data_IF_144362072983
#
_entry.id   IF_144362072983
#
_cell.length_a   1.000
_cell.length_b   1.000
_cell.length_c   1.000
_cell.angle_alpha   90.00
_cell.angle_beta   90.00
_cell.angle_gamma   90.00
#
_symmetry.space_group_name_H-M   'P 1'
#
loop_
_entity.id
_entity.type
_entity.pdbx_description
1 polymer ?
#
# COMPACT_ATOMS: atom_id res chain seq x y z
N UNK A 1 -17.49 -10.11 13.11
CA UNK A 1 -16.55 -9.91 14.00
C UNK A 1 -15.18 -11.25 13.58
N UNK A 2 -15.97 -12.44 13.34
CA UNK A 2 -15.02 -13.53 13.17
C UNK A 2 -14.03 -13.64 11.83
N UNK A 3 -14.40 -12.50 11.14
CA UNK A 3 -13.81 -12.95 9.73
C UNK A 3 -12.30 -11.57 9.89
N UNK A 4 -12.18 -10.64 10.61
CA UNK A 4 -11.27 -9.84 11.08
C UNK A 4 -10.43 -10.16 12.06
N UNK A 5 -11.13 -10.78 13.03
CA UNK A 5 -10.06 -12.35 13.91
C UNK A 5 -9.37 -13.66 13.18
N UNK A 6 -9.69 -13.76 11.88
CA UNK A 6 -9.19 -14.78 11.21
C UNK A 6 -7.60 -13.98 10.68
N UNK A 7 -8.25 -12.87 9.89
CA UNK A 7 -7.14 -11.64 9.41
C UNK A 7 -5.87 -11.77 10.20
N UNK A 8 -6.29 -11.37 11.16
CA UNK A 8 -5.08 -10.84 12.18
C UNK A 8 -4.80 -12.03 12.72
N UNK A 9 -5.24 -13.58 12.75
CA UNK A 9 -4.48 -14.43 13.06
C UNK A 9 -3.68 -14.58 12.05
N UNK A 10 -3.77 -14.90 10.82
CA UNK A 10 -3.47 -15.00 9.36
C UNK A 10 -2.12 -14.66 9.48
N UNK A 11 -2.10 -12.96 9.89
CA UNK A 11 -1.54 -12.06 9.71
C UNK A 11 -0.09 -12.53 10.53
N UNK A 12 -0.41 -12.61 11.72
CA UNK A 12 0.31 -13.41 12.88
C UNK A 12 0.83 -14.85 12.16
N UNK A 13 0.66 -15.79 12.00
CA UNK A 13 0.53 -16.74 11.61
C UNK A 13 1.58 -16.45 10.32
N UNK A 14 1.93 -15.93 9.45
CA UNK A 14 2.33 -15.78 8.39
C UNK A 14 3.75 -14.62 8.98
N UNK A 15 3.86 -14.08 10.13
CA UNK A 15 4.87 -13.59 10.55
C UNK A 15 5.95 -14.24 11.39
N UNK A 16 5.05 -15.48 12.34
CA UNK A 16 6.05 -16.34 12.99
C UNK A 16 6.28 -16.86 11.61
N UNK A 17 5.40 -17.93 10.48
CA UNK A 17 6.03 -18.74 10.24
C UNK A 17 7.65 -18.02 9.03
N UNK A 18 7.24 -16.80 8.63
CA UNK A 18 8.69 -15.87 7.93
C UNK A 18 9.62 -16.13 8.64
N UNK A 19 9.39 -15.37 10.54
CA UNK A 19 9.97 -15.84 11.32
C UNK A 19 11.13 -16.59 11.24
N UNK A 20 10.10 -18.13 11.41
CA UNK A 20 10.79 -19.26 11.84
C UNK A 20 11.97 -20.15 10.33
N UNK A 21 11.28 -19.75 9.29
CA UNK A 21 12.17 -19.88 7.90
C UNK A 21 13.15 -19.36 7.66
N UNK A 22 13.49 -18.02 8.51
CA UNK A 22 14.75 -17.24 8.30
C UNK A 22 15.49 -17.54 9.22
N UNK A 23 15.00 -18.13 10.73
CA UNK A 23 16.09 -18.18 11.56
C UNK A 23 16.27 -19.85 11.11
N UNK A 24 15.92 -20.87 10.23
CA UNK A 24 16.60 -22.16 9.85
C UNK A 24 16.73 -21.78 8.65
N UNK A 25 17.86 -20.60 8.13
CA UNK A 25 18.17 -20.41 6.55
C UNK A 25 17.63 -20.98 5.71
N UNK A 26 16.17 -21.08 5.64
CA UNK A 26 15.67 -21.87 4.50
C UNK A 26 15.29 -20.75 2.98
N UNK A 27 15.14 -19.24 3.89
CA UNK A 27 14.55 -18.15 2.95
C UNK A 27 15.54 -16.73 3.72
N UNK A 28 16.44 -16.49 3.26
CA UNK A 28 16.81 -14.93 3.75
C UNK A 28 15.78 -13.97 3.27
N UNK A 29 14.95 -13.61 4.44
CA UNK A 29 13.82 -12.50 4.48
C UNK A 29 14.58 -11.26 5.68
N UNK A 30 14.55 -9.66 5.49
CA UNK A 30 15.17 -9.04 6.78
C UNK A 30 13.90 -9.07 7.24
N UNK A 31 13.66 -8.08 8.55
CA UNK A 31 12.56 -7.91 9.27
C UNK A 31 11.72 -6.95 8.69
N UNK A 32 12.35 -5.73 7.91
CA UNK A 32 11.94 -4.88 7.38
C UNK A 32 10.80 -5.35 6.30
N UNK A 33 11.20 -6.67 5.68
CA UNK A 33 10.60 -7.32 4.54
C UNK A 33 9.28 -7.89 5.24
N UNK A 34 9.39 -8.62 6.42
CA UNK A 34 8.54 -9.19 6.86
C UNK A 34 7.42 -8.15 7.47
N UNK A 35 7.67 -7.69 8.33
CA UNK A 35 7.26 -6.07 8.39
C UNK A 35 5.93 -5.38 7.58
N UNK A 36 6.83 -5.12 6.31
CA UNK A 36 6.17 -4.70 4.94
C UNK A 36 5.32 -5.42 4.51
N UNK A 37 5.09 -6.76 4.14
CA UNK A 37 4.89 -7.84 3.67
C UNK A 37 3.41 -8.06 4.80
N UNK A 38 3.66 -7.69 6.03
CA UNK A 38 2.20 -7.98 6.97
C UNK A 38 1.55 -6.45 6.98
N UNK A 39 2.01 -5.49 7.20
CA UNK A 39 1.48 -4.43 6.79
C UNK A 39 0.74 -4.43 5.50
N UNK A 40 1.24 -4.81 4.41
CA UNK A 40 0.22 -5.06 3.04
C UNK A 40 -0.37 -5.47 2.97
N UNK A 41 -0.58 -7.24 3.62
CA UNK A 41 -1.85 -7.99 3.89
C UNK A 41 -2.63 -7.65 4.87
N UNK A 42 -2.32 -7.35 6.45
CA UNK A 42 -3.05 -6.61 7.44
C UNK A 42 -4.22 -5.39 6.63
N UNK A 43 -3.39 -4.14 5.65
CA UNK A 43 -4.12 -3.04 5.58
C UNK A 43 -4.77 -3.26 4.67
N UNK A 44 -4.58 -4.35 3.22
CA UNK A 44 -5.30 -4.87 2.35
C UNK A 44 -7.14 -5.23 3.03
N UNK A 45 -6.56 -6.21 3.72
CA UNK A 45 -7.93 -7.13 4.23
C UNK A 45 -8.84 -6.02 5.02
N UNK A 46 -8.13 -5.11 6.15
CA UNK A 46 -8.90 -3.90 6.30
C UNK A 46 -9.64 -3.22 5.85
N UNK A 47 -8.98 -2.60 4.47
CA UNK A 47 -9.42 -1.98 3.63
C UNK A 47 -10.58 -2.44 2.79
N UNK A 48 -10.16 -3.55 2.19
CA UNK A 48 -11.42 -4.55 1.84
C UNK A 48 -12.89 -4.47 3.00
N UNK A 49 -12.25 -5.44 3.93
CA UNK A 49 -13.66 -5.45 4.91
C UNK A 49 -14.30 -4.37 5.15
N UNK A 50 -13.52 -2.95 5.48
CA UNK A 50 -14.15 -2.08 6.01
C UNK A 50 -14.75 -1.38 4.48
N UNK A 51 -14.31 -1.38 3.23
CA UNK A 51 -15.65 -0.78 2.27
C UNK A 51 -16.94 -2.02 2.17
N UNK A 52 -16.49 -3.02 2.07
CA UNK A 52 -18.10 -3.75 2.00
C UNK A 52 -18.88 -3.22 3.07
N UNK A 53 -18.41 -2.92 4.23
CA UNK A 53 -19.08 -2.74 5.67
C UNK A 53 -19.57 -0.87 5.51
N UNK A 54 -18.71 -0.29 4.10
CA UNK A 54 -19.12 1.04 4.70
C UNK A 54 -18.05 1.79 5.53
N UNK A 55 -17.12 1.10 6.28
CA UNK A 55 -16.89 1.44 7.59
C UNK A 55 -16.06 2.30 7.48
N UNK A 56 -15.90 3.60 7.01
CA UNK A 56 -14.90 5.03 6.69
C UNK A 56 -13.15 5.31 7.62
N UNK A 57 -13.96 4.91 8.44
CA UNK A 57 -12.88 4.72 9.61
C UNK A 57 -11.56 3.88 9.66
N UNK A 58 -12.16 2.77 9.26
CA UNK A 58 -11.61 1.48 9.30
C UNK A 58 -11.37 1.56 7.60
N UNK A 59 -11.60 1.97 6.78
CA UNK A 59 -11.22 2.23 5.06
C UNK A 59 -9.96 3.27 5.32
N UNK A 60 -9.56 4.05 5.89
CA UNK A 60 -8.84 5.13 6.57
C UNK A 60 -7.59 4.27 6.57
N UNK A 61 -7.63 4.00 7.99
CA UNK A 61 -6.74 3.12 8.76
C UNK A 61 -6.18 1.64 7.64
N UNK A 62 -6.70 1.01 7.57
CA UNK A 62 -6.49 0.36 6.15
C UNK A 62 -5.67 0.49 5.22
N UNK A 63 -6.08 1.74 4.66
CA UNK A 63 -5.21 2.24 3.69
C UNK A 63 -4.32 2.69 3.69
N UNK A 64 -3.87 3.71 5.06
CA UNK A 64 -2.25 3.94 5.46
C UNK A 64 -1.77 2.74 6.16
N UNK A 65 -2.19 1.67 6.28
CA UNK A 65 -1.34 0.44 7.09
C UNK A 65 -0.79 -0.30 5.33
N UNK A 66 -1.48 -0.55 4.70
CA UNK A 66 -1.18 -0.87 3.31
C UNK A 66 0.00 -0.08 2.62
N UNK A 67 -0.52 1.17 2.73
CA UNK A 67 0.82 1.59 1.90
C UNK A 67 1.80 2.17 2.35
N UNK A 68 1.97 1.95 4.13
CA UNK A 68 2.98 2.30 4.80
C UNK A 68 3.69 0.70 4.41
N UNK A 69 2.85 -0.48 4.66
CA UNK A 69 3.68 -1.58 4.30
C UNK A 69 4.32 -1.64 2.83
N UNK A 70 3.82 -1.12 1.47
CA UNK A 70 4.52 -0.82 0.10
C UNK A 70 5.85 0.08 0.30
N UNK A 71 5.46 1.26 1.75
CA UNK A 71 6.45 2.04 1.26
C UNK A 71 7.73 1.52 1.89
N UNK A 72 7.77 0.46 2.79
CA UNK A 72 8.33 -0.01 3.79
C UNK A 72 9.56 -1.41 2.92
N UNK A 73 8.43 -2.23 1.99
CA UNK A 73 9.45 -2.52 1.06
C UNK A 73 10.11 -2.37 0.27
N UNK A 74 9.37 -0.92 -0.95
CA UNK A 74 10.24 -0.13 -1.45
C UNK A 74 11.34 0.35 -1.35
N UNK A 75 11.45 1.06 -0.06
CA UNK A 75 12.73 1.73 0.85
C UNK A 75 13.78 0.31 1.09
N UNK A 76 13.19 -0.62 1.71
CA UNK A 76 14.21 -1.98 2.14
C UNK A 76 14.70 -2.33 0.37
N UNK A 77 14.30 -2.65 -0.74
CA UNK A 77 14.49 -3.58 -1.91
C UNK A 77 14.72 -2.56 -2.81
N UNK A 78 14.70 -1.38 -2.56
CA UNK A 78 15.57 -0.36 -3.60
C UNK A 78 16.49 0.31 -3.45
N UNK A 79 16.97 0.39 -1.64
CA UNK A 79 17.91 0.56 -1.00
C UNK A 79 17.40 2.71 -1.07
N UNK A 80 16.35 2.73 -1.08
CA UNK A 80 16.03 4.17 -1.13
C UNK A 80 15.85 4.80 -0.13
N UNK A 81 17.13 5.77 0.10
CA UNK A 81 17.05 6.68 1.25
C UNK A 81 16.71 7.85 1.01
N UNK A 82 15.07 8.06 2.18
CA UNK A 82 14.12 9.22 2.04
C UNK A 82 15.06 10.34 2.62
N UNK A 83 14.91 11.36 1.97
CA UNK A 83 16.31 12.69 2.21
C UNK A 83 14.94 12.93 3.17
N UNK A 84 15.22 13.99 4.06
CA UNK A 84 13.82 14.74 4.99
C UNK A 84 12.55 15.60 4.67
N UNK A 85 13.38 16.08 3.43
CA UNK A 85 12.45 16.64 2.46
C UNK A 85 11.54 16.05 1.80
N UNK A 86 11.93 14.51 1.34
CA UNK A 86 10.65 14.07 0.76
C UNK A 86 9.59 13.36 2.07
N UNK A 87 9.75 13.83 3.68
CA UNK A 87 8.94 13.33 4.49
C UNK A 87 7.09 13.65 4.55
N UNK A 88 7.48 15.15 4.12
CA UNK A 88 6.17 15.87 3.66
C UNK A 88 5.09 15.18 2.41
N UNK A 89 5.82 15.53 1.68
CA UNK A 89 4.98 15.06 0.35
C UNK A 89 4.77 13.57 0.74
N UNK A 90 5.30 12.47 0.88
CA UNK A 90 4.93 11.23 1.01
C UNK A 90 3.84 11.21 2.10
N UNK A 91 3.77 12.07 3.15
CA UNK A 91 2.46 12.38 3.93
C UNK A 91 1.16 12.45 3.58
N UNK A 92 1.64 13.39 2.52
CA UNK A 92 0.31 13.86 1.53
C UNK A 92 -0.42 13.04 0.85
N UNK A 93 0.76 12.52 0.13
CA UNK A 93 0.16 11.28 -0.66
C UNK A 93 -0.69 10.13 -0.04
N UNK A 94 0.11 9.29 0.94
CA UNK A 94 -0.73 8.65 1.78
C UNK A 94 -2.06 8.99 2.11
N UNK A 95 -1.92 9.82 3.00
CA UNK A 95 -3.38 11.01 3.64
C UNK A 95 -4.28 11.36 2.35
N UNK A 96 -4.15 11.37 1.16
CA UNK A 96 -4.59 11.72 -0.20
C UNK A 96 -5.22 10.36 -0.25
N UNK A 97 -4.54 9.32 -0.35
CA UNK A 97 -4.83 7.96 -1.07
C UNK A 97 -5.88 7.49 0.38
N UNK A 98 -5.68 7.92 1.07
CA UNK A 98 -6.04 7.29 2.47
C UNK A 98 -8.07 8.18 2.29
N UNK A 99 -7.97 9.08 2.37
CA UNK A 99 -9.05 9.84 2.03
C UNK A 99 -9.82 9.33 0.89
N UNK A 100 -9.08 9.57 -0.11
CA UNK A 100 -9.58 9.25 -1.65
C UNK A 100 -10.30 7.63 -1.86
N UNK A 101 -9.74 6.57 -0.98
CA UNK A 101 -10.11 5.26 -0.24
C UNK A 101 -11.07 5.06 0.31
N UNK A 102 -11.42 5.92 0.85
CA UNK A 102 -12.37 6.39 2.71
C UNK A 102 -13.78 6.53 1.46
N UNK A 103 -13.79 7.41 0.47
CA UNK A 103 -15.17 8.32 -0.02
C UNK A 103 -14.98 8.03 -1.61
N UNK A 104 -14.34 7.11 -2.19
CA UNK A 104 -14.54 6.42 -3.36
C UNK A 104 -15.96 5.39 -3.86
N UNK A 105 -16.83 5.13 -2.93
CA UNK A 105 -17.98 4.46 -2.87
C UNK A 105 -19.16 5.37 -2.70
N UNK A 106 -18.98 7.10 -2.07
CA UNK A 106 -19.76 8.06 -2.11
C UNK A 106 -19.56 9.02 -2.28
N UNK A 107 -19.60 8.98 -3.74
CA UNK A 107 -19.66 10.35 -4.17
C UNK A 107 -20.31 11.38 -4.05
N UNK A 108 -21.26 11.34 -2.72
CA UNK A 108 -22.31 12.37 -2.58
C UNK A 108 -21.41 13.52 -1.56
N UNK A 109 -20.23 12.63 -1.04
CA UNK A 109 -19.09 13.58 -0.60
C UNK A 109 -17.85 14.19 -0.90
N UNK A 110 -18.54 14.80 -2.41
CA UNK A 110 -17.60 15.40 -3.27
C UNK A 110 -16.86 16.58 -2.97
N UNK A 111 -16.85 16.83 -1.62
CA UNK A 111 -16.12 18.00 -0.74
C UNK A 111 -14.66 17.15 -0.60
N UNK A 112 -14.73 16.42 0.50
CA UNK A 112 -13.83 15.29 0.28
C UNK A 112 -12.96 14.07 -0.64
N UNK A 113 -13.42 13.97 -1.34
CA UNK A 113 -12.91 13.49 -2.36
C UNK A 113 -12.04 14.56 -3.26
N UNK A 114 -12.55 16.18 -3.55
CA UNK A 114 -12.29 17.26 -3.49
C UNK A 114 -10.47 17.78 -2.90
N UNK A 115 -10.91 17.61 -1.62
CA UNK A 115 -9.96 17.28 -0.85
C UNK A 115 -8.54 16.01 -0.63
N UNK A 116 -9.16 14.95 -1.21
CA UNK A 116 -8.19 14.09 -1.37
C UNK A 116 -7.00 14.22 -2.60
N UNK A 117 -7.91 15.06 -3.86
CA UNK A 117 -7.08 15.46 -4.69
C UNK A 117 -6.24 16.64 -4.68
N UNK A 118 -6.34 17.43 -3.64
CA UNK A 118 -5.81 18.50 -3.50
C UNK A 118 -4.30 17.84 -2.25
N UNK A 119 -4.50 17.06 -1.49
CA UNK A 119 -3.61 16.30 -1.00
C UNK A 119 -2.65 15.56 -1.99
N UNK A 120 -3.16 14.92 -2.95
CA UNK A 120 -2.28 13.63 -3.96
C UNK A 120 -1.92 15.29 -4.44
N UNK A 121 -2.39 16.03 -5.02
CA UNK A 121 -2.04 17.02 -6.36
C UNK A 121 -0.53 17.74 -5.17
N UNK A 122 -0.66 18.28 -4.32
CA UNK A 122 0.41 18.84 -3.55
C UNK A 122 1.47 18.27 -3.47
N UNK A 123 0.89 16.83 -2.66
CA UNK A 123 2.09 15.40 -2.32
C UNK A 123 3.39 15.51 -3.42
N UNK A 124 2.92 15.35 -4.89
CA UNK A 124 2.92 15.58 -5.84
C UNK A 124 4.09 16.24 -6.44
N UNK A 125 3.68 17.41 -6.75
CA UNK A 125 3.48 19.17 -6.77
C UNK A 125 5.22 19.36 -5.59
N UNK A 126 4.95 19.17 -4.34
CA UNK A 126 6.07 18.87 -3.40
C UNK A 126 7.55 18.34 -3.91
N UNK A 127 7.01 17.07 -4.72
CA UNK A 127 7.76 15.88 -4.77
C UNK A 127 8.90 16.65 -6.56
N UNK A 128 8.15 17.06 -7.21
CA UNK A 128 8.82 17.49 -8.57
C UNK A 128 9.89 19.16 -8.25
N UNK A 129 9.06 19.90 -7.67
CA UNK A 129 9.85 20.88 -7.16
C UNK A 129 10.87 20.67 -6.30
N UNK A 130 11.24 20.06 -5.68
CA UNK A 130 12.64 19.26 -4.85
C UNK A 130 14.19 19.62 -6.12
N UNK A 131 14.78 20.10 -5.59
CA UNK A 131 16.00 20.21 -6.28
C UNK A 131 16.56 18.95 -6.32
N UNK A 132 16.46 18.06 -5.77
CA UNK A 132 17.10 16.36 -6.01
C UNK A 132 16.05 15.55 -7.26
N UNK A 133 15.16 16.34 -7.04
CA UNK A 133 14.07 15.36 -8.37
C UNK A 133 14.72 15.46 -9.48
N UNK A 134 15.55 14.56 -9.83
CA UNK A 134 16.02 14.07 -11.53
C UNK A 134 14.97 13.33 -11.54
N UNK A 135 14.07 13.48 -12.90
CA UNK A 135 13.15 12.74 -13.93
C UNK A 135 13.64 11.65 -14.98
N UNK A 136 14.94 11.38 -15.12
CA UNK A 136 16.15 10.41 -15.52
C UNK A 136 15.68 9.73 -14.58
N UNK A 137 16.45 10.00 -13.62
CA UNK A 137 16.45 8.57 -12.24
C UNK A 137 15.21 8.25 -12.02
N UNK A 138 13.90 9.14 -11.66
CA UNK A 138 12.23 8.75 -11.83
C UNK A 138 11.97 8.33 -12.32
N UNK A 139 12.06 8.26 -14.00
CA UNK A 139 11.64 7.51 -15.07
C UNK A 139 12.27 6.09 -14.96
N UNK A 140 13.88 5.83 -14.90
CA UNK A 140 14.41 4.35 -14.58
C UNK A 140 13.89 3.79 -13.66
N UNK A 141 13.83 4.64 -12.29
CA UNK A 141 13.36 3.38 -11.18
C UNK A 141 11.89 3.14 -11.53
N UNK A 142 10.88 3.80 -11.62
CA UNK A 142 9.42 3.40 -12.32
C UNK A 142 9.48 2.15 -13.40
N UNK A 143 10.26 2.21 -14.45
CA UNK A 143 10.07 1.38 -15.37
C UNK A 143 10.64 -0.11 -14.48
N UNK A 144 11.94 0.41 -13.78
CA UNK A 144 12.78 -0.66 -13.18
C UNK A 144 11.76 -1.97 -12.07
N UNK A 145 10.95 -0.94 -11.78
CA UNK A 145 9.87 -1.55 -10.98
C UNK A 145 9.06 -1.99 -11.52
N UNK A 146 7.99 -1.40 -12.69
CA UNK A 146 7.22 -2.59 -13.54
C UNK A 146 7.58 -3.64 -14.10
N UNK A 147 9.02 -3.48 -14.74
CA UNK A 147 9.42 -4.60 -15.37
C UNK A 147 9.74 -5.62 -13.92
N UNK A 148 9.81 -5.40 -13.07
CA UNK A 148 9.88 -6.35 -11.86
C UNK A 148 8.60 -6.84 -11.90
N UNK A 149 7.56 -6.19 -11.37
CA UNK A 149 6.16 -6.04 -10.85
C UNK A 149 5.01 -6.75 -11.39
N UNK A 150 5.35 -5.96 -12.77
CA UNK A 150 4.39 -6.59 -13.67
C UNK A 150 3.48 -7.81 -14.03
N UNK A 151 3.93 -9.24 -13.72
CA UNK A 151 3.70 -10.53 -13.35
C UNK A 151 2.43 -10.54 -12.37
N UNK A 152 2.49 -10.30 -11.00
CA UNK A 152 2.21 -9.85 -9.77
C UNK A 152 0.97 -8.96 -9.70
N UNK A 153 0.71 -8.04 -11.02
CA UNK A 153 -0.26 -7.31 -11.39
C UNK A 153 -1.30 -7.79 -12.02
N UNK A 154 -0.75 -8.60 -13.02
CA UNK A 154 -1.50 -9.32 -14.08
C UNK A 154 -1.95 -10.62 -13.33
N UNK A 155 -1.44 -11.01 -12.47
CA UNK A 155 -1.95 -13.06 -11.60
C UNK A 155 -2.73 -11.62 -10.59
N UNK A 156 -2.94 -10.43 -10.20
CA UNK A 156 -3.99 -10.01 -9.33
C UNK A 156 -5.42 -9.38 -10.48
N UNK A 157 -4.94 -9.33 -11.47
CA UNK A 157 -5.99 -8.37 -12.37
C UNK A 157 -6.90 -10.15 -12.66
N UNK A 158 -6.23 -10.95 -13.22
CA UNK A 158 -6.83 -12.33 -13.72
C UNK A 158 -7.79 -13.02 -12.27
N UNK A 159 -7.21 -12.97 -11.49
CA UNK A 159 -7.98 -13.40 -10.08
C UNK A 159 -9.07 -12.32 -9.58
N UNK A 160 -9.02 -10.82 -10.04
CA UNK A 160 -10.57 -10.58 -9.72
C UNK A 160 -11.28 -10.65 -11.04
N UNK A 161 -10.39 -11.01 -11.87
CA UNK A 161 -11.79 -11.67 -13.06
C UNK A 161 -12.61 -12.80 -13.23
N UNK A 162 -11.95 -13.62 -12.50
CA UNK A 162 -12.68 -14.80 -12.34
C UNK A 162 -13.25 -14.66 -11.38
N UNK A 163 -13.27 -14.13 -9.95
CA UNK A 163 -13.94 -14.02 -8.98
C UNK A 163 -15.05 -12.60 -9.36
N UNK A 164 -15.40 -12.24 -10.11
CA UNK A 164 -15.89 -11.10 -10.77
C UNK A 164 -17.15 -11.97 -11.72
N UNK A 165 -16.32 -13.48 -12.09
CA UNK A 165 -17.37 -14.06 -13.46
C UNK A 165 -18.21 -14.73 -12.67
N UNK A 166 -17.78 -15.34 -11.68
CA UNK A 166 -18.20 -16.27 -10.32
C UNK A 166 -18.89 -15.86 -9.68
N UNK A 167 -19.43 -14.52 -9.40
CA UNK A 167 -20.06 -13.97 -8.21
C UNK A 167 -21.74 -13.55 -9.01
N UNK A 168 -21.86 -13.82 -10.71
CA UNK A 168 -22.83 -13.49 -11.33
C UNK A 168 -23.95 -15.19 -11.59
#
# INVERSE_FOLDING_TARGET
>A
MIKNQLIGILTVLFMITSVLLNFFEIVYVSGNEIFGYSFIILGSSLTYTAFNQKNKFVAFIGTETFLSGVLLIILYKFEIYIQQDFILPIILIIAGCGILMTYLADLAKRILLLLSLIFLSAGFTLIIFQKSFDFNIYYKSVLSLATVYWPIIAIMLFVIIIINRTIK
#
